data_IF_945639372801
#
_entry.id   IF_945639372801
#
_cell.length_a   1.000
_cell.length_b   1.000
_cell.length_c   1.000
_cell.angle_alpha   90.00
_cell.angle_beta   90.00
_cell.angle_gamma   90.00
#
_symmetry.space_group_name_H-M   'P 1'
#
loop_
_entity.id
_entity.type
_entity.pdbx_description
1 polymer ?
#
# COMPACT_ATOMS: atom_id res chain seq x y z
N UNK A 1 38.09 -65.90 30.65
CA UNK A 1 36.62 -65.98 30.50
C UNK A 1 36.00 -65.60 30.96
N UNK A 2 35.16 -64.06 30.64
CA UNK A 2 34.56 -63.08 31.24
C UNK A 2 33.23 -63.03 30.32
N UNK A 3 32.47 -63.58 31.61
CA UNK A 3 31.04 -63.49 31.17
C UNK A 3 29.95 -62.56 30.16
N UNK A 4 29.31 -62.95 29.47
CA UNK A 4 28.55 -61.53 28.68
C UNK A 4 27.42 -60.84 29.93
N UNK A 5 27.20 -60.99 30.98
CA UNK A 5 26.78 -61.01 31.70
C UNK A 5 27.17 -59.39 32.73
N UNK A 6 27.94 -58.81 32.45
CA UNK A 6 28.30 -57.69 33.11
C UNK A 6 28.16 -56.12 32.27
N UNK A 7 27.22 -56.57 31.37
CA UNK A 7 27.21 -55.05 30.43
C UNK A 7 26.16 -53.90 31.59
N UNK A 8 26.81 -52.99 31.51
CA UNK A 8 26.27 -52.23 32.34
C UNK A 8 24.78 -51.59 31.74
N UNK A 9 23.54 -51.25 32.41
CA UNK A 9 22.06 -51.46 31.76
C UNK A 9 21.70 -50.06 31.27
N UNK A 10 22.72 -49.00 30.91
CA UNK A 10 22.88 -48.12 29.83
C UNK A 10 23.33 -48.69 28.39
N UNK A 11 24.18 -49.54 28.31
CA UNK A 11 24.41 -50.18 27.20
C UNK A 11 23.50 -51.24 26.48
N UNK A 12 22.38 -51.41 27.38
CA UNK A 12 21.60 -52.75 27.17
C UNK A 12 20.54 -52.21 26.04
N UNK A 13 20.05 -50.81 25.63
CA UNK A 13 19.00 -50.34 25.59
C UNK A 13 19.46 -50.53 23.43
N UNK A 14 18.81 -51.69 23.17
CA UNK A 14 18.73 -52.39 22.30
C UNK A 14 17.49 -51.84 21.25
N UNK A 15 17.17 -50.22 21.31
CA UNK A 15 15.29 -50.10 20.57
C UNK A 15 16.13 -48.28 20.77
N UNK A 16 14.75 -48.30 19.97
CA UNK A 16 14.97 -46.12 19.51
C UNK A 16 14.34 -45.80 20.93
N UNK A 17 14.75 -45.00 22.00
CA UNK A 17 14.41 -44.27 23.06
C UNK A 17 13.28 -43.24 22.50
N UNK A 18 12.35 -42.68 23.07
CA UNK A 18 11.80 -41.37 22.81
C UNK A 18 12.54 -40.17 22.32
N UNK A 19 13.49 -39.79 22.95
CA UNK A 19 14.52 -38.48 23.03
C UNK A 19 15.09 -38.74 21.34
N UNK A 20 14.95 -40.20 21.10
CA UNK A 20 15.88 -40.29 19.85
C UNK A 20 15.26 -39.90 18.69
N UNK A 21 13.76 -40.25 18.89
CA UNK A 21 12.60 -40.19 18.54
C UNK A 21 13.08 -37.81 18.15
N UNK A 22 12.35 -37.33 19.03
CA UNK A 22 12.58 -36.37 19.52
C UNK A 22 13.74 -35.27 18.75
N UNK A 23 15.15 -35.55 18.86
CA UNK A 23 16.26 -35.20 18.64
C UNK A 23 15.92 -35.66 16.63
N UNK A 24 15.58 -36.51 16.00
CA UNK A 24 15.55 -36.59 15.24
C UNK A 24 14.56 -35.59 14.40
N UNK A 25 13.20 -35.51 14.74
CA UNK A 25 12.34 -34.66 14.69
C UNK A 25 12.46 -33.51 14.26
N UNK A 26 13.08 -33.00 15.40
CA UNK A 26 13.60 -31.57 15.78
C UNK A 26 14.91 -31.75 14.31
N UNK A 27 15.47 -32.31 14.22
CA UNK A 27 16.78 -31.39 13.34
C UNK A 27 16.12 -32.29 12.03
N UNK A 28 15.54 -32.98 11.81
CA UNK A 28 14.44 -32.72 10.59
C UNK A 28 13.80 -31.80 10.13
N UNK A 29 12.92 -31.22 11.05
CA UNK A 29 12.51 -29.83 11.18
C UNK A 29 13.10 -28.43 11.00
N UNK A 30 14.23 -28.67 11.47
CA UNK A 30 15.17 -27.56 11.30
C UNK A 30 15.88 -27.65 10.14
N UNK A 31 16.30 -28.36 9.69
CA UNK A 31 16.89 -28.48 7.74
C UNK A 31 15.77 -28.36 6.94
N UNK A 32 14.22 -29.04 7.27
CA UNK A 32 13.29 -28.52 6.56
C UNK A 32 12.93 -26.39 6.46
N UNK A 33 13.12 -26.10 7.25
CA UNK A 33 12.55 -24.71 7.66
C UNK A 33 14.01 -23.62 7.03
N UNK A 34 15.18 -24.58 7.40
CA UNK A 34 16.35 -24.17 6.29
C UNK A 34 16.25 -23.84 4.77
N UNK A 35 15.61 -24.98 4.23
CA UNK A 35 15.54 -25.46 2.75
C UNK A 35 14.50 -24.48 2.97
N UNK A 36 13.45 -23.63 3.31
CA UNK A 36 12.36 -23.19 3.37
C UNK A 36 12.88 -21.69 2.87
N UNK A 37 13.38 -21.13 4.01
CA UNK A 37 13.71 -20.14 4.11
C UNK A 37 15.21 -19.87 2.69
N UNK A 38 15.86 -20.21 2.72
CA UNK A 38 17.07 -20.19 1.48
C UNK A 38 16.17 -20.33 0.09
N UNK A 39 15.13 -21.45 -0.30
CA UNK A 39 14.63 -21.82 -1.29
C UNK A 39 13.71 -20.62 -1.58
N UNK A 40 12.99 -20.27 -0.67
CA UNK A 40 11.68 -19.34 -1.34
C UNK A 40 12.39 -17.64 -1.41
N UNK A 41 12.37 -17.78 -2.50
CA UNK A 41 12.78 -15.40 -3.12
C UNK A 41 11.19 -14.84 -2.74
N UNK A 42 11.33 -13.80 -3.13
CA UNK A 42 10.17 -12.50 -2.79
C UNK A 42 11.03 -12.31 -3.97
N UNK A 43 9.72 -11.50 -5.11
CA UNK A 43 10.05 -10.60 -6.47
C UNK A 43 8.78 -9.54 -5.79
N UNK A 44 9.88 -8.38 -6.21
CA UNK A 44 8.87 -7.06 -6.02
C UNK A 44 8.08 -6.96 -7.53
N UNK A 45 6.84 -6.79 -7.84
CA UNK A 45 6.19 -6.71 -8.64
C UNK A 45 6.52 -5.39 -8.75
N UNK A 46 6.85 -4.70 -10.35
CA UNK A 46 7.11 -3.56 -10.66
C UNK A 46 5.74 -2.40 -10.87
N UNK A 47 5.72 -1.64 -10.11
CA UNK A 47 4.68 -0.87 -10.22
C UNK A 47 4.62 -0.02 -11.64
N UNK A 48 3.32 -0.74 -12.30
CA UNK A 48 2.82 -0.06 -13.69
C UNK A 48 3.20 1.11 -13.42
N UNK A 49 3.48 2.23 -14.20
CA UNK A 49 3.68 3.43 -13.78
C UNK A 49 2.54 3.94 -14.61
N UNK A 50 1.62 4.62 -13.43
CA UNK A 50 0.16 5.21 -13.74
C UNK A 50 0.60 6.15 -14.29
N UNK A 51 0.77 6.36 -15.47
CA UNK A 51 1.51 6.95 -16.32
C UNK A 51 0.79 8.55 -16.60
N UNK A 52 -0.45 8.55 -15.67
CA UNK A 52 -0.92 10.14 -15.76
C UNK A 52 -1.57 10.46 -14.45
N UNK A 53 -1.29 11.06 -13.50
CA UNK A 53 -2.33 11.59 -12.38
C UNK A 53 -3.49 12.05 -13.02
N UNK A 54 -4.66 11.83 -12.58
CA UNK A 54 -5.66 12.33 -12.92
C UNK A 54 -6.34 13.79 -11.62
N UNK A 55 -6.57 14.72 -12.62
CA UNK A 55 -6.51 16.14 -12.12
C UNK A 55 -8.48 15.90 -12.13
N UNK A 56 -9.08 16.07 -10.94
CA UNK A 56 -10.79 15.99 -11.70
C UNK A 56 -11.13 17.31 -10.43
N UNK A 57 -11.78 17.96 -11.10
CA UNK A 57 -12.36 19.16 -9.94
C UNK A 57 -13.62 19.33 -10.13
N UNK A 58 -14.13 19.65 -8.94
CA UNK A 58 -16.04 20.13 -8.65
C UNK A 58 -16.40 20.90 -9.52
N UNK A 59 -17.55 20.61 -10.53
CA UNK A 59 -17.97 21.73 -11.41
C UNK A 59 -18.63 22.44 -10.39
N UNK A 60 -18.87 23.49 -9.85
CA UNK A 60 -19.86 24.46 -9.25
C UNK A 60 -21.00 25.04 -9.90
N UNK A 61 -20.81 25.18 -11.50
CA UNK A 61 -21.77 25.34 -12.11
C UNK A 61 -21.69 24.69 -13.04
N UNK A 62 -23.49 24.48 -14.09
CA UNK A 62 -23.35 23.67 -15.31
C UNK A 62 -23.75 24.60 -16.57
N UNK A 63 -22.97 24.28 -17.34
CA UNK A 63 -22.80 24.94 -18.05
C UNK A 63 -23.42 24.48 -19.50
N UNK A 64 -24.48 24.55 -20.02
CA UNK A 64 -25.10 23.88 -21.63
C UNK A 64 -24.06 23.45 -22.71
N UNK A 65 -23.41 24.65 -22.93
CA UNK A 65 -22.75 24.46 -23.85
C UNK A 65 -21.08 23.84 -23.68
N UNK A 66 -20.28 22.87 -23.74
CA UNK A 66 -19.50 21.33 -23.76
C UNK A 66 -17.96 22.79 -24.32
N UNK A 67 -17.26 22.93 -23.21
CA UNK A 67 -15.87 23.35 -23.66
C UNK A 67 -14.83 22.68 -24.58
N UNK A 68 -14.43 23.95 -25.16
CA UNK A 68 -13.34 23.81 -26.38
C UNK A 68 -12.21 22.97 -25.81
N UNK A 69 -11.26 23.21 -24.84
CA UNK A 69 -10.20 22.66 -24.39
C UNK A 69 -11.13 22.83 -22.26
N UNK A 70 -10.80 21.50 -22.00
CA UNK A 70 -11.10 21.40 -20.41
C UNK A 70 -9.62 21.40 -19.99
N UNK A 71 -9.02 22.19 -19.02
CA UNK A 71 -8.11 22.21 -18.28
C UNK A 71 -8.09 20.68 -17.28
N UNK A 72 -9.41 20.44 -16.85
CA UNK A 72 -9.76 19.78 -15.75
C UNK A 72 -10.89 18.24 -16.31
N UNK A 73 -10.54 17.83 -15.80
CA UNK A 73 -11.98 16.69 -15.59
C UNK A 73 -13.23 16.77 -14.65
N UNK A 74 -14.37 16.98 -14.34
CA UNK A 74 -15.25 16.97 -13.70
C UNK A 74 -16.54 16.54 -14.20
N UNK A 75 -17.80 16.52 -12.94
CA UNK A 75 -18.84 15.80 -13.33
C UNK A 75 -19.87 16.07 -14.45
N UNK A 76 -19.33 18.01 -14.35
CA UNK A 76 -20.36 18.93 -15.27
C UNK A 76 -19.43 19.24 -16.33
N UNK A 77 -20.14 19.99 -17.03
CA UNK A 77 -19.48 20.96 -18.15
C UNK A 77 -19.35 22.01 -17.18
N UNK A 78 -18.08 22.67 -16.87
CA UNK A 78 -17.76 24.36 -16.85
C UNK A 78 -17.00 25.11 -17.54
N UNK A 79 -17.52 26.11 -17.85
CA UNK A 79 -16.47 27.09 -18.44
C UNK A 79 -16.82 28.29 -17.95
N UNK A 80 -15.45 28.52 -17.76
CA UNK A 80 -14.96 30.10 -17.05
C UNK A 80 -15.34 31.27 -17.43
N UNK A 81 -15.73 32.76 -16.99
CA UNK A 81 -16.27 34.10 -18.06
C UNK A 81 -15.13 34.78 -18.04
N UNK A 82 -13.46 33.61 -17.97
CA UNK A 82 -12.10 34.44 -18.29
C UNK A 82 -12.21 35.00 -19.93
N UNK A 83 -11.72 35.85 -19.99
CA UNK A 83 -11.20 36.10 -21.57
C UNK A 83 -10.01 36.14 -21.93
N UNK A 84 -9.12 35.66 -21.12
CA UNK A 84 -7.72 35.87 -21.35
C UNK A 84 -7.06 34.80 -21.77
N UNK A 85 -6.25 35.07 -23.36
CA UNK A 85 -5.69 33.80 -23.45
C UNK A 85 -4.62 32.73 -22.72
N UNK A 86 -4.51 33.00 -21.63
CA UNK A 86 -3.56 32.27 -20.78
C UNK A 86 -4.07 32.07 -19.62
N UNK A 87 -4.22 30.81 -18.80
CA UNK A 87 -4.90 30.70 -17.67
C UNK A 87 -4.32 31.64 -16.91
N UNK A 88 -5.17 32.21 -15.87
CA UNK A 88 -4.72 33.14 -14.85
C UNK A 88 -5.30 33.20 -13.24
N UNK A 89 -5.15 32.83 -12.29
CA UNK A 89 -6.12 32.89 -10.88
C UNK A 89 -7.28 33.77 -11.30
N UNK A 90 -8.31 33.99 -10.76
CA UNK A 90 -9.30 35.00 -10.54
C UNK A 90 -9.06 36.20 -9.76
N UNK A 91 -8.76 37.03 -10.33
CA UNK A 91 -8.81 38.36 -9.44
C UNK A 91 -10.16 39.34 -9.19
N UNK A 92 -10.02 40.14 -8.62
CA UNK A 92 -11.16 41.40 -8.38
C UNK A 92 -10.56 42.35 -8.66
N UNK A 93 -11.00 43.12 -9.48
CA UNK A 93 -11.16 44.88 -9.82
C UNK A 93 -11.51 45.56 -7.85
N UNK A 94 -12.07 45.13 -7.14
CA UNK A 94 -12.51 45.65 -5.68
C UNK A 94 -11.56 45.03 -5.05
N UNK A 95 -11.44 46.57 -4.21
CA UNK A 95 -10.42 45.98 -2.64
C UNK A 95 -11.15 45.44 -1.72
N UNK A 96 -11.74 44.10 -1.21
CA UNK A 96 -12.18 43.99 -0.11
C UNK A 96 -11.77 44.87 0.56
N UNK A 97 -12.85 45.60 1.43
CA UNK A 97 -13.23 46.42 2.53
C UNK A 97 -12.56 46.20 3.64
N UNK A 98 -12.17 44.53 4.03
CA UNK A 98 -11.86 44.37 5.08
C UNK A 98 -10.50 43.07 4.62
N UNK A 99 -9.15 43.33 4.74
CA UNK A 99 -8.28 41.66 4.57
C UNK A 99 -8.52 40.83 5.70
N UNK A 100 -9.30 39.99 5.11
CA UNK A 100 -9.79 38.80 5.86
C UNK A 100 -8.94 37.34 5.31
N UNK A 101 -7.30 36.98 5.64
CA UNK A 101 -7.26 35.99 5.90
C UNK A 101 -7.67 34.68 6.32
N UNK A 102 -8.61 34.73 7.24
CA UNK A 102 -9.55 33.43 7.72
C UNK A 102 -10.85 32.80 6.52
N UNK A 103 -10.42 32.00 6.39
CA UNK A 103 -11.47 30.84 5.42
C UNK A 103 -12.43 30.56 6.28
N UNK A 104 -13.42 31.44 6.31
CA UNK A 104 -14.86 31.66 6.99
C UNK A 104 -15.33 30.20 6.93
N UNK A 105 -16.07 28.97 7.43
CA UNK A 105 -16.62 27.69 7.17
C UNK A 105 -18.28 28.51 6.86
N UNK A 106 -18.78 28.53 5.62
CA UNK A 106 -20.17 28.76 5.60
C UNK A 106 -20.58 27.63 5.38
N UNK A 107 -22.17 27.06 5.75
CA UNK A 107 -22.85 26.03 5.38
C UNK A 107 -23.57 26.78 3.91
N UNK A 108 -24.06 25.95 2.81
CA UNK A 108 -25.12 26.48 1.97
C UNK A 108 -26.81 26.61 2.88
N UNK A 109 -27.17 27.04 2.10
CA UNK A 109 -28.62 26.98 2.34
C UNK A 109 -29.01 25.61 1.93
N UNK A 110 -30.30 25.14 2.56
CA UNK A 110 -30.82 23.22 1.93
C UNK A 110 -31.05 24.16 0.62
#
# INVERSE_FOLDING_TARGET
MTLPSDLPAELAHRGVRPADRLGFTLFLAALIHLALLLGVGFTMVEPKQISKTLEITLATFKSEKKPEKADFLAQENQQGSGTLDKKAIPKTTEVAPFQDNKVQKVTPPP
#
